data_IF_879056012451
#
_entry.id   IF_879056012451
#
_cell.length_a   1.000
_cell.length_b   1.000
_cell.length_c   1.000
_cell.angle_alpha   90.00
_cell.angle_beta   90.00
_cell.angle_gamma   90.00
#
_symmetry.space_group_name_H-M   'P 1'
#
loop_
_entity.id
_entity.type
_entity.pdbx_description
1 polymer ?
#
# COMPACT_ATOMS: atom_id res chain seq x y z
N UNK A 1 -11.96 -27.11 -19.04
CA UNK A 1 -13.15 -26.50 -19.39
C UNK A 1 -13.25 -25.10 -19.82
N UNK A 2 -13.07 -24.21 -18.98
CA UNK A 2 -13.32 -23.09 -18.38
C UNK A 2 -11.66 -21.80 -18.87
N UNK A 3 -10.59 -22.54 -19.66
CA UNK A 3 -9.24 -22.23 -19.31
C UNK A 3 -8.98 -20.96 -20.31
N UNK A 4 -9.41 -21.36 -21.50
CA UNK A 4 -9.61 -19.99 -22.20
C UNK A 4 -10.56 -18.73 -22.08
N UNK A 5 -11.51 -19.21 -20.95
CA UNK A 5 -12.50 -18.03 -21.04
C UNK A 5 -11.37 -17.45 -20.03
N UNK A 6 -11.07 -17.89 -18.94
CA UNK A 6 -10.06 -17.61 -17.87
C UNK A 6 -8.66 -16.32 -18.57
N UNK A 7 -8.02 -17.43 -19.54
CA UNK A 7 -7.16 -17.08 -20.37
C UNK A 7 -7.54 -15.17 -21.08
N UNK A 8 -8.80 -15.13 -21.32
CA UNK A 8 -9.27 -13.99 -21.99
C UNK A 8 -9.61 -12.92 -21.17
N UNK A 9 -10.40 -12.82 -20.12
CA UNK A 9 -10.67 -12.50 -19.14
C UNK A 9 -9.24 -11.78 -18.34
N UNK A 10 -8.34 -12.74 -17.98
CA UNK A 10 -6.77 -12.08 -17.80
C UNK A 10 -6.11 -11.62 -18.79
N UNK A 11 -6.42 -11.61 -19.86
CA UNK A 11 -5.70 -10.46 -20.93
C UNK A 11 -6.22 -9.30 -21.13
N UNK A 12 -7.36 -9.35 -20.98
CA UNK A 12 -8.25 -7.90 -21.25
C UNK A 12 -7.82 -7.34 -19.74
N UNK A 13 -7.98 -7.59 -18.72
CA UNK A 13 -6.98 -7.25 -17.27
C UNK A 13 -5.62 -6.58 -17.42
N UNK A 14 -5.17 -7.80 -17.58
CA UNK A 14 -3.54 -7.10 -18.16
C UNK A 14 -3.47 -6.49 -18.95
N UNK A 15 -4.47 -6.09 -20.50
CA UNK A 15 -4.03 -5.11 -21.35
C UNK A 15 -4.33 -3.60 -20.57
N UNK A 16 -5.36 -3.90 -19.79
CA UNK A 16 -5.60 -2.66 -19.52
C UNK A 16 -4.81 -2.11 -17.72
N UNK A 17 -4.12 -2.86 -17.34
CA UNK A 17 -3.49 -2.35 -16.28
C UNK A 17 -1.97 -2.40 -17.14
N UNK A 18 -1.79 -2.49 -18.19
CA UNK A 18 -0.21 -2.82 -18.80
C UNK A 18 -0.60 -0.73 -19.21
N UNK A 19 -1.83 -0.51 -19.60
CA UNK A 19 -1.97 0.64 -20.77
C UNK A 19 -2.08 1.74 -19.41
N UNK A 20 -2.66 1.69 -18.37
CA UNK A 20 -2.44 2.25 -17.35
C UNK A 20 -0.87 2.61 -16.71
N UNK A 21 -0.50 1.72 -16.19
CA UNK A 21 1.17 1.73 -16.20
C UNK A 21 1.96 2.58 -16.86
N UNK A 22 1.64 2.34 -18.19
CA UNK A 22 2.69 2.77 -19.69
C UNK A 22 2.13 4.66 -19.13
N UNK A 23 1.01 5.25 -19.56
CA UNK A 23 0.56 6.29 -19.18
C UNK A 23 0.90 6.98 -17.75
N UNK A 24 1.00 5.96 -16.53
CA UNK A 24 2.27 6.78 -15.37
C UNK A 24 2.77 6.75 -15.59
N UNK A 25 4.14 6.13 -16.54
CA UNK A 25 5.51 5.78 -16.24
C UNK A 25 5.36 7.38 -17.27
N UNK A 26 4.59 7.72 -18.82
CA UNK A 26 5.25 8.81 -19.17
C UNK A 26 4.94 10.05 -18.41
N UNK A 27 3.96 10.22 -17.45
CA UNK A 27 3.98 11.23 -16.57
C UNK A 27 5.09 11.28 -15.61
N UNK A 28 5.59 10.55 -15.02
CA UNK A 28 6.87 10.16 -14.33
C UNK A 28 7.85 10.57 -15.20
N UNK A 29 8.30 10.07 -16.31
CA UNK A 29 9.43 10.73 -16.95
C UNK A 29 9.36 11.77 -17.67
N UNK A 30 7.59 12.49 -17.82
CA UNK A 30 7.99 13.71 -18.78
C UNK A 30 7.82 14.77 -17.13
N UNK A 31 7.65 14.58 -15.64
CA UNK A 31 8.17 15.30 -14.69
C UNK A 31 9.33 15.43 -13.84
N UNK A 32 10.04 14.00 -14.19
CA UNK A 32 11.79 13.87 -14.17
C UNK A 32 12.36 14.98 -14.87
N UNK A 33 12.04 14.94 -16.13
CA UNK A 33 12.79 14.89 -17.33
C UNK A 33 12.57 16.71 -17.12
N UNK A 34 11.22 17.07 -17.23
CA UNK A 34 11.34 18.69 -16.95
C UNK A 34 11.63 19.13 -15.19
N UNK A 35 11.58 18.56 -14.19
CA UNK A 35 12.47 19.02 -13.23
C UNK A 35 14.15 19.19 -13.57
N UNK A 36 14.50 18.36 -14.36
CA UNK A 36 15.81 17.77 -14.73
C UNK A 36 16.39 19.13 -15.51
N UNK A 37 15.54 19.42 -16.69
CA UNK A 37 15.78 20.79 -17.57
C UNK A 37 15.49 21.89 -17.26
N UNK A 38 14.79 22.45 -16.03
CA UNK A 38 14.68 23.61 -15.48
C UNK A 38 15.51 23.72 -14.18
N UNK A 39 16.48 22.70 -14.04
CA UNK A 39 17.57 22.57 -13.02
C UNK A 39 19.12 23.27 -14.15
N UNK A 40 18.76 22.64 -15.18
CA UNK A 40 20.15 22.68 -16.21
C UNK A 40 19.63 23.93 -16.62
N UNK A 41 18.36 24.70 -16.88
CA UNK A 41 18.37 25.74 -17.33
C UNK A 41 19.05 27.08 -16.45
N UNK A 42 18.45 26.99 -15.34
CA UNK A 42 18.73 27.56 -14.14
C UNK A 42 20.34 27.75 -13.78
N UNK A 43 20.93 26.72 -13.95
CA UNK A 43 22.19 26.36 -14.04
C UNK A 43 23.16 27.60 -14.99
N UNK A 44 22.29 27.42 -16.06
CA UNK A 44 22.99 28.03 -17.75
C UNK A 44 23.01 29.66 -17.42
N UNK A 45 21.80 29.97 -17.12
CA UNK A 45 21.37 30.87 -16.35
C UNK A 45 22.22 31.97 -16.09
N UNK A 46 22.49 31.37 -14.91
CA UNK A 46 23.33 31.39 -13.84
C UNK A 46 24.51 31.94 -14.48
N UNK A 47 25.41 31.02 -14.91
CA UNK A 47 26.63 30.90 -15.57
C UNK A 47 26.64 32.20 -16.42
N UNK A 48 25.66 32.18 -17.46
CA UNK A 48 25.79 33.06 -18.61
C UNK A 48 26.07 34.77 -17.70
N UNK A 49 24.81 35.08 -16.77
CA UNK A 49 24.81 36.28 -16.31
C UNK A 49 25.46 36.42 -15.40
N UNK A 50 26.12 35.25 -14.42
CA UNK A 50 27.46 35.54 -13.44
C UNK A 50 28.45 36.25 -14.30
N UNK A 51 28.82 35.10 -15.17
CA UNK A 51 30.20 35.29 -16.13
C UNK A 51 30.34 36.69 -17.09
N UNK A 52 29.03 36.73 -17.33
CA UNK A 52 28.97 38.46 -17.74
C UNK A 52 29.11 39.97 -16.91
N UNK A 53 28.66 40.03 -15.44
CA UNK A 53 28.81 40.62 -14.28
C UNK A 53 30.54 40.36 -14.04
N UNK A 54 31.19 39.25 -13.85
CA UNK A 54 32.50 39.07 -13.70
C UNK A 54 33.25 39.93 -14.97
N UNK A 55 33.03 39.61 -16.13
CA UNK A 55 33.83 40.22 -17.32
C UNK A 55 33.51 42.24 -17.00
N UNK A 56 32.32 42.62 -16.57
CA UNK A 56 32.29 44.26 -16.05
C UNK A 56 32.89 44.20 -14.93
N UNK A 57 33.50 43.37 -14.27
CA UNK A 57 34.20 43.82 -13.14
C UNK A 57 32.89 43.86 -11.42
N UNK A 58 32.17 43.69 -11.83
CA UNK A 58 30.71 44.17 -11.19
C UNK A 58 30.51 42.51 -10.02
N UNK A 59 31.43 41.71 -10.05
CA UNK A 59 31.49 40.24 -9.58
C UNK A 59 33.23 39.36 -9.40
N UNK A 60 33.32 39.50 -8.28
CA UNK A 60 34.47 38.75 -8.48
C UNK A 60 34.46 37.23 -8.92
N UNK A 61 35.45 36.65 -9.67
CA UNK A 61 36.06 35.23 -9.42
C UNK A 61 35.30 34.86 -8.59
N UNK A 62 35.60 34.72 -7.51
CA UNK A 62 35.21 33.84 -6.23
C UNK A 62 33.71 33.97 -5.47
N UNK A 63 33.39 35.15 -6.03
CA UNK A 63 32.18 35.77 -5.66
C UNK A 63 31.18 34.77 -6.58
N UNK A 64 31.84 34.55 -7.53
CA UNK A 64 30.52 33.71 -8.88
C UNK A 64 30.67 32.32 -8.39
N UNK A 65 31.98 32.08 -8.03
CA UNK A 65 32.11 30.32 -7.59
C UNK A 65 31.25 30.22 -6.49
N UNK A 66 31.75 31.12 -5.51
CA UNK A 66 30.83 31.08 -4.35
C UNK A 66 29.34 30.55 -4.71
N UNK A 67 28.44 31.46 -5.28
CA UNK A 67 27.10 31.97 -5.90
C UNK A 67 26.82 30.57 -6.61
N UNK A 68 27.65 29.62 -7.44
CA UNK A 68 27.70 28.80 -8.59
C UNK A 68 27.68 27.41 -6.98
N UNK A 69 28.27 27.23 -6.08
CA UNK A 69 28.31 26.44 -5.18
C UNK A 69 26.49 26.13 -4.31
N UNK A 70 26.76 28.05 -3.91
CA UNK A 70 25.31 27.79 -2.89
C UNK A 70 24.30 27.58 -3.97
N UNK A 71 23.72 27.74 -5.28
CA UNK A 71 22.82 27.66 -5.55
C UNK A 71 23.02 25.74 -6.00
N UNK A 72 23.71 24.97 -5.98
CA UNK A 72 24.01 23.56 -6.04
C UNK A 72 23.47 23.02 -4.57
N UNK A 73 23.37 23.94 -3.52
CA UNK A 73 23.25 23.29 -2.48
C UNK A 73 21.81 23.63 -2.37
N UNK A 74 20.85 25.20 -2.96
CA UNK A 74 19.80 25.14 -2.87
C UNK A 74 18.34 23.83 -3.71
N UNK A 75 19.45 23.60 -4.77
CA UNK A 75 18.78 22.91 -5.53
C UNK A 75 18.54 21.10 -4.57
N UNK A 76 19.40 20.69 -3.90
CA UNK A 76 19.09 19.67 -2.72
C UNK A 76 17.55 19.50 -2.19
N UNK A 77 17.48 20.31 -1.54
CA UNK A 77 15.50 20.64 -0.92
C UNK A 77 15.04 20.55 -2.16
N UNK A 78 14.59 20.98 -3.46
CA UNK A 78 14.02 20.81 -4.09
C UNK A 78 13.90 19.35 -4.60
N UNK A 79 14.41 19.11 -5.40
CA UNK A 79 14.69 17.54 -5.27
C UNK A 79 14.01 16.31 -4.44
N UNK A 80 14.44 16.66 -2.69
CA UNK A 80 13.88 15.68 -2.02
C UNK A 80 12.17 16.15 -1.71
N UNK A 81 11.67 17.16 -2.11
CA UNK A 81 10.47 17.67 -2.20
C UNK A 81 9.74 16.68 -3.40
N UNK A 82 10.43 16.95 -4.44
CA UNK A 82 9.88 16.14 -6.05
C UNK A 82 9.76 15.10 -4.95
N UNK A 83 11.35 14.33 -4.96
CA UNK A 83 11.07 11.99 -4.51
C UNK A 83 9.85 12.20 -3.54
N UNK A 84 9.41 13.40 -2.38
CA UNK A 84 8.58 12.95 -1.18
C UNK A 84 6.95 12.83 -1.95
N UNK A 85 6.91 14.08 -3.46
CA UNK A 85 5.30 13.95 -4.03
C UNK A 85 4.94 12.90 -5.06
N UNK A 86 6.05 11.89 -5.10
CA UNK A 86 5.98 10.66 -5.90
C UNK A 86 5.62 9.48 -5.27
N UNK A 87 6.34 9.46 -3.84
CA UNK A 87 6.41 8.41 -2.98
C UNK A 87 5.37 8.88 -1.77
N UNK A 88 4.65 9.77 -1.45
CA UNK A 88 3.69 10.43 -0.25
C UNK A 88 2.68 9.53 -0.55
N UNK A 89 1.85 9.56 -2.29
CA UNK A 89 0.56 8.56 -2.05
C UNK A 89 0.67 7.33 -2.05
N UNK A 90 1.84 6.70 -2.41
CA UNK A 90 2.32 5.10 -2.30
C UNK A 90 2.15 4.48 -0.56
N UNK A 91 2.80 5.94 -0.10
CA UNK A 91 3.31 5.78 1.35
C UNK A 91 1.62 5.58 2.45
N UNK A 92 0.46 6.73 2.00
CA UNK A 92 -0.53 6.76 2.12
C UNK A 92 -1.68 5.80 2.40
N UNK A 93 -1.43 4.84 1.09
CA UNK A 93 -2.32 3.70 0.23
C UNK A 93 -2.20 2.78 1.09
N UNK A 94 -0.66 2.16 1.57
CA UNK A 94 -0.18 1.22 2.13
C UNK A 94 -0.56 1.00 3.69
N UNK A 95 -0.70 2.79 4.47
CA UNK A 95 -0.73 3.13 5.60
C UNK A 95 -2.64 2.68 5.99
N UNK A 96 -3.33 3.51 4.66
CA UNK A 96 -4.86 3.14 5.19
C UNK A 96 -4.92 1.81 5.29
N UNK A 97 -4.36 0.91 4.21
CA UNK A 97 -4.73 -0.47 4.67
C UNK A 97 -4.26 -1.06 5.82
N UNK A 98 -3.36 -1.05 6.45
CA UNK A 98 -2.62 -1.25 7.61
C UNK A 98 -3.62 -0.88 8.84
N UNK A 99 -4.27 0.49 8.50
CA UNK A 99 -5.05 1.22 9.75
C UNK A 99 -6.42 0.17 10.11
N UNK A 100 -6.90 -0.15 8.53
CA UNK A 100 -7.81 -0.87 8.15
C UNK A 100 -7.89 -2.47 8.72
N UNK A 101 -6.66 -3.25 8.56
CA UNK A 101 -6.67 -4.55 9.11
C UNK A 101 -6.10 -4.12 10.26
N UNK A 102 -5.97 -2.90 10.98
CA UNK A 102 -5.66 -2.94 12.53
C UNK A 102 -6.87 -2.74 13.06
N UNK A 103 -7.93 -2.35 12.60
CA UNK A 103 -9.20 -1.79 12.80
C UNK A 103 -10.01 -2.62 12.76
N UNK A 104 -10.14 -4.34 12.23
CA UNK A 104 -10.07 -5.49 12.10
C UNK A 104 -10.81 -6.16 13.27
N UNK A 105 -12.24 -6.37 13.70
CA UNK A 105 -12.64 -6.88 14.73
C UNK A 105 -12.49 -8.15 14.67
N UNK A 106 -12.37 -8.94 15.84
CA UNK A 106 -12.47 -10.46 15.63
C UNK A 106 -13.38 -10.75 15.46
N UNK A 107 -14.06 -12.26 14.71
CA UNK A 107 -15.22 -12.58 13.97
C UNK A 107 -15.63 -13.08 15.54
N UNK A 108 -14.84 -13.95 16.48
CA UNK A 108 -14.91 -13.99 17.70
C UNK A 108 -14.28 -13.84 19.00
N UNK A 109 -15.16 -12.93 19.73
CA UNK A 109 -14.31 -12.40 20.89
C UNK A 109 -15.10 -12.94 22.39
N UNK A 110 -14.22 -12.74 23.13
CA UNK A 110 -14.84 -13.27 24.89
C UNK A 110 -15.49 -11.86 24.96
N UNK A 111 -16.82 -12.80 25.86
CA UNK A 111 -17.78 -12.15 26.76
C UNK A 111 -17.21 -10.97 27.60
N UNK A 112 -17.35 -9.93 28.13
CA UNK A 112 -17.15 -9.64 29.19
C UNK A 112 -17.32 -10.23 30.62
N UNK A 113 -16.36 -10.51 30.93
CA UNK A 113 -16.45 -11.26 32.17
C UNK A 113 -16.27 -12.91 32.14
N UNK A 114 -15.56 -13.21 30.98
CA UNK A 114 -15.61 -14.87 30.36
C UNK A 114 -14.47 -14.95 31.33
N UNK A 115 -14.44 -16.26 31.83
CA UNK A 115 -13.86 -16.95 32.70
C UNK A 115 -12.42 -18.16 31.91
N UNK A 116 -11.45 -18.10 32.24
CA UNK A 116 -10.63 -19.44 31.93
C UNK A 116 -11.72 -20.86 32.23
N UNK A 117 -11.35 -21.71 31.16
CA UNK A 117 -12.41 -22.88 30.90
C UNK A 117 -11.55 -23.63 32.42
N UNK A 118 -12.40 -24.28 33.37
CA UNK A 118 -11.85 -25.10 34.12
C UNK A 118 -11.48 -26.45 33.91
N UNK A 119 -10.69 -27.47 34.76
CA UNK A 119 -10.24 -28.69 33.88
C UNK A 119 -11.92 -29.60 33.52
N UNK A 120 -11.98 -29.63 32.63
CA UNK A 120 -13.28 -30.62 31.58
C UNK A 120 -13.08 -32.13 31.69
N UNK A 121 -14.30 -32.74 32.02
CA UNK A 121 -14.15 -33.68 31.78
C UNK A 121 -14.46 -34.92 30.83
N UNK A 122 -14.54 -34.13 29.78
CA UNK A 122 -14.74 -34.65 28.13
C UNK A 122 -15.71 -34.68 28.34
N UNK A 123 -16.92 -34.19 28.36
CA UNK A 123 -18.56 -34.49 28.57
C UNK A 123 -19.06 -33.49 26.99
N UNK A 124 -19.68 -33.74 26.08
CA UNK A 124 -19.83 -32.58 25.08
C UNK A 124 -21.27 -32.80 24.73
N UNK A 125 -21.93 -31.74 24.65
CA UNK A 125 -23.70 -31.44 24.36
C UNK A 125 -23.66 -30.20 23.66
N UNK A 126 -24.35 -30.43 22.78
CA UNK A 126 -25.22 -29.86 21.42
C UNK A 126 -26.30 -29.43 22.30
N UNK A 127 -26.79 -28.38 22.07
CA UNK A 127 -28.22 -27.92 22.82
C UNK A 127 -28.59 -27.12 21.59
N UNK A 128 -29.87 -27.44 20.98
CA UNK A 128 -30.21 -26.42 19.47
C UNK A 128 -29.49 -25.66 18.64
N UNK A 129 -28.30 -26.27 18.30
CA UNK A 129 -27.46 -25.63 17.35
C UNK A 129 -27.53 -25.92 16.03
N UNK A 130 -27.75 -24.59 15.15
CA UNK A 130 -27.68 -24.11 14.18
C UNK A 130 -26.76 -23.28 13.85
N UNK A 131 -25.81 -23.95 12.54
CA UNK A 131 -24.60 -23.49 12.12
C UNK A 131 -24.57 -22.96 10.55
N UNK A 132 -23.89 -22.06 9.96
CA UNK A 132 -23.55 -21.79 8.27
C UNK A 132 -22.68 -20.73 8.52
N UNK A 133 -21.89 -21.19 7.30
CA UNK A 133 -20.39 -19.93 7.07
C UNK A 133 -20.95 -18.85 6.62
N UNK A 134 -21.89 -18.73 5.80
CA UNK A 134 -22.40 -17.53 5.22
C UNK A 134 -23.74 -17.96 5.64
N UNK A 135 -24.20 -16.75 6.54
CA UNK A 135 -26.44 -16.45 7.07
C UNK A 135 -27.01 -16.08 6.20
N UNK A 136 -26.81 -17.26 5.18
CA UNK A 136 -27.58 -17.28 3.86
C UNK A 136 -27.88 -19.15 3.93
N UNK A 137 -27.35 -19.84 3.66
CA UNK A 137 -27.54 -21.44 4.44
C UNK A 137 -26.71 -21.97 5.29
N UNK A 138 -28.04 -22.56 6.20
CA UNK A 138 -27.50 -23.24 7.73
C UNK A 138 -27.24 -24.66 6.91
N UNK A 139 -25.73 -25.09 7.29
CA UNK A 139 -25.66 -26.30 7.04
C UNK A 139 -25.56 -27.51 8.28
N UNK A 140 -25.49 -26.87 9.61
CA UNK A 140 -26.81 -27.86 10.47
C UNK A 140 -27.42 -27.10 10.92
N UNK A 141 -29.11 -27.89 11.18
CA UNK A 141 -30.04 -27.52 11.80
C UNK A 141 -30.49 -27.86 13.38
N UNK A 142 -30.69 -27.21 14.00
CA UNK A 142 -31.58 -27.43 15.36
C UNK A 142 -30.49 -29.09 15.49
N UNK A 143 -29.14 -28.81 15.61
CA UNK A 143 -28.76 -30.46 16.47
C UNK A 143 -28.99 -30.51 18.01
N UNK A 144 -29.16 -31.48 18.35
CA UNK A 144 -29.07 -32.30 20.09
C UNK A 144 -28.42 -32.87 20.10
N UNK A 145 -27.03 -33.34 20.55
CA UNK A 145 -26.55 -34.43 20.37
C UNK A 145 -25.57 -34.08 21.83
N UNK A 146 -25.97 -35.67 22.57
CA UNK A 146 -25.07 -35.74 24.08
C UNK A 146 -24.24 -36.46 23.69
N UNK A 147 -22.31 -36.82 23.96
CA UNK A 147 -21.75 -37.41 24.48
C UNK A 147 -20.95 -37.73 25.14
N UNK A 148 -20.69 -38.74 26.06
CA UNK A 148 -19.87 -39.13 27.50
C UNK A 148 -18.21 -39.12 27.07
N UNK A 149 -18.27 -38.79 28.33
CA UNK A 149 -16.32 -38.82 28.33
C UNK A 149 -15.89 -40.18 27.87
N UNK A 150 -15.37 -40.66 26.88
CA UNK A 150 -14.98 -41.84 26.84
C UNK A 150 -15.55 -42.79 25.26
N UNK A 151 -16.85 -41.95 25.44
CA UNK A 151 -17.66 -42.64 24.33
C UNK A 151 -16.99 -42.35 23.09
N UNK A 152 -17.38 -43.12 21.93
CA UNK A 152 -16.77 -43.03 20.68
C UNK A 152 -18.14 -43.22 19.87
N UNK A 153 -18.03 -41.78 18.64
CA UNK A 153 -18.81 -41.91 18.05
C UNK A 153 -18.74 -41.86 16.76
N UNK A 154 -19.66 -42.18 15.00
CA UNK A 154 -19.15 -42.10 14.00
C UNK A 154 -19.81 -41.04 13.62
N UNK A 155 -19.42 -39.63 13.01
CA UNK A 155 -20.14 -39.13 12.23
C UNK A 155 -19.76 -40.11 10.51
N UNK A 156 -21.14 -39.72 9.67
CA UNK A 156 -21.47 -40.34 8.50
C UNK A 156 -22.32 -39.32 7.80
N UNK A 157 -21.74 -38.48 6.50
CA UNK A 157 -22.56 -37.69 5.91
C UNK A 157 -21.78 -37.06 4.48
#
# INVERSE_FOLDING_TARGET
ANEDHERNLFARDNASYRKTKLDAYRIMAASTSLSYMSMRLIQLVVMIAGSYLVLRGELSSGGFVGFLLLVNVFFRPIDKINSVIETYPKGIAGFRRYAALLDTEPDIADRPGAVDAPTLQGNISYRDVTFGYSGERAVLKNINLDIAAGQTIAFVG
#
